data_IF_939073600885
#
_entry.id   IF_939073600885
#
_cell.length_a   1.000
_cell.length_b   1.000
_cell.length_c   1.000
_cell.angle_alpha   90.00
_cell.angle_beta   90.00
_cell.angle_gamma   90.00
#
_symmetry.space_group_name_H-M   'P 1'
#
loop_
_entity.id
_entity.type
_entity.pdbx_description
1 polymer ?
#
# COMPACT_ATOMS: atom_id res chain seq x y z
N UNK A 1 10.63 -23.84 11.86
CA UNK A 1 9.16 -23.01 12.47
C UNK A 1 9.58 -23.38 14.29
N UNK A 2 9.56 -22.14 14.75
CA UNK A 2 9.18 -22.48 16.22
C UNK A 2 7.94 -22.18 16.23
N UNK A 3 7.10 -22.93 16.34
CA UNK A 3 5.65 -22.69 16.39
C UNK A 3 4.94 -23.11 17.56
N UNK A 4 5.83 -22.71 18.75
CA UNK A 4 5.12 -23.04 20.12
C UNK A 4 4.33 -21.96 20.73
N UNK A 5 3.17 -22.77 21.06
CA UNK A 5 1.92 -21.75 21.73
C UNK A 5 0.92 -21.60 20.33
N UNK A 6 0.82 -21.97 19.50
CA UNK A 6 -0.56 -21.86 18.59
C UNK A 6 -1.62 -22.68 19.08
N UNK A 7 -2.74 -21.95 19.54
CA UNK A 7 -3.78 -22.57 19.99
C UNK A 7 -5.10 -22.73 18.61
N UNK A 8 -4.84 -22.28 17.74
CA UNK A 8 -5.60 -22.74 16.55
C UNK A 8 -5.16 -22.32 15.37
N UNK A 9 -5.32 -22.58 14.35
CA UNK A 9 -5.06 -22.24 12.61
C UNK A 9 -6.11 -22.42 11.93
N UNK A 10 -6.23 -21.05 11.31
CA UNK A 10 -7.10 -21.09 9.79
C UNK A 10 -6.65 -21.19 9.24
N UNK A 11 -6.82 -22.28 7.93
CA UNK A 11 -6.13 -22.34 6.68
C UNK A 11 -7.33 -22.40 5.52
N UNK A 12 -7.13 -20.93 4.86
CA UNK A 12 -8.10 -20.60 3.51
C UNK A 12 -6.98 -21.41 2.22
N UNK A 13 -8.02 -22.06 2.23
CA UNK A 13 -7.63 -23.02 1.14
C UNK A 13 -7.71 -23.07 -0.25
N UNK A 14 -8.19 -21.69 -0.57
CA UNK A 14 -8.75 -20.73 -2.34
C UNK A 14 -7.91 -19.39 -2.33
N UNK A 15 -7.14 -19.09 -0.85
CA UNK A 15 -6.40 -18.24 -0.55
C UNK A 15 -5.12 -18.13 -1.43
N UNK A 16 -4.81 -16.53 -1.52
CA UNK A 16 -3.21 -16.79 -2.27
C UNK A 16 -3.00 -15.31 -2.17
N UNK A 17 -1.96 -14.95 -3.20
CA UNK A 17 -1.53 -13.69 -3.44
C UNK A 17 -0.87 -13.47 -5.05
N UNK A 18 -0.67 -12.20 -5.17
CA UNK A 18 -0.53 -12.16 -6.75
C UNK A 18 0.83 -11.41 -6.65
N UNK A 19 1.94 -11.42 -7.67
CA UNK A 19 3.16 -10.56 -8.03
C UNK A 19 2.26 -8.97 -8.56
N UNK A 20 2.88 -7.92 -7.47
CA UNK A 20 2.07 -7.01 -8.30
C UNK A 20 2.89 -6.03 -9.37
N UNK A 21 3.82 -6.60 -9.67
CA UNK A 21 4.35 -6.22 -11.06
C UNK A 21 3.82 -6.67 -12.79
N UNK A 22 3.34 -8.30 -12.18
CA UNK A 22 2.60 -8.63 -13.15
C UNK A 22 1.17 -8.50 -13.27
N UNK A 23 0.98 -8.50 -11.93
CA UNK A 23 -0.65 -7.40 -12.04
C UNK A 23 -1.13 -6.42 -12.70
N UNK A 24 0.26 -5.05 -12.62
CA UNK A 24 0.23 -4.19 -13.20
C UNK A 24 0.20 -4.34 -14.67
N UNK A 25 1.22 -4.72 -15.24
CA UNK A 25 1.13 -5.52 -16.30
C UNK A 25 0.10 -5.99 -17.15
N UNK A 26 -0.41 -6.60 -16.49
CA UNK A 26 -1.76 -7.72 -17.02
C UNK A 26 -2.68 -6.25 -17.21
N UNK A 27 -3.10 -5.24 -16.51
CA UNK A 27 -4.04 -4.69 -16.26
C UNK A 27 -3.78 -3.74 -17.75
N UNK A 28 -2.52 -3.13 -17.72
CA UNK A 28 -2.27 -2.17 -18.76
C UNK A 28 -2.60 -3.24 -20.25
N UNK A 29 -2.32 -4.85 -20.28
CA UNK A 29 -2.16 -5.18 -21.11
C UNK A 29 -3.94 -5.18 -21.57
N UNK A 30 -4.91 -5.24 -20.80
CA UNK A 30 -6.11 -5.41 -20.80
C UNK A 30 -6.61 -3.87 -21.12
N UNK A 31 -6.19 -3.12 -20.35
CA UNK A 31 -6.88 -1.64 -20.70
C UNK A 31 -6.26 -1.16 -22.17
N UNK A 32 -5.04 -1.50 -22.66
CA UNK A 32 -4.13 -1.22 -24.26
C UNK A 32 -5.63 -2.41 -25.32
N UNK A 33 -6.09 -3.64 -24.60
CA UNK A 33 -6.49 -4.03 -25.69
C UNK A 33 -8.31 -3.78 -25.53
N UNK A 34 -8.57 -2.79 -25.16
CA UNK A 34 -9.94 -2.29 -25.15
C UNK A 34 -9.86 -0.87 -25.20
N UNK A 35 -8.48 -0.35 -25.89
CA UNK A 35 -8.20 0.88 -26.31
C UNK A 35 -7.91 2.51 -25.56
N UNK A 36 -7.87 1.63 -24.10
CA UNK A 36 -7.04 2.90 -23.82
C UNK A 36 -5.93 3.20 -24.59
N UNK A 37 -5.61 4.51 -24.36
CA UNK A 37 -4.03 5.01 -24.52
C UNK A 37 -3.17 4.60 -23.62
N UNK A 38 -2.43 4.74 -23.15
CA UNK A 38 -0.86 4.28 -22.04
C UNK A 38 0.10 5.10 -22.15
N UNK A 39 0.21 6.23 -21.70
CA UNK A 39 1.42 7.20 -22.29
C UNK A 39 2.24 7.02 -21.40
N UNK A 40 3.39 6.18 -20.99
CA UNK A 40 4.84 6.31 -20.45
C UNK A 40 5.96 6.90 -20.37
N UNK A 41 6.61 7.59 -19.47
CA UNK A 41 7.25 8.58 -18.89
C UNK A 41 6.80 9.87 -19.47
N UNK A 42 5.60 10.00 -18.93
CA UNK A 42 4.99 11.70 -19.37
C UNK A 42 4.48 12.07 -17.58
N UNK A 43 4.64 13.04 -17.63
CA UNK A 43 5.05 13.71 -15.86
C UNK A 43 3.87 15.05 -16.27
N UNK A 44 3.17 14.43 -15.88
CA UNK A 44 1.59 15.49 -15.23
C UNK A 44 2.29 16.79 -14.59
N UNK A 45 2.41 18.16 -14.75
CA UNK A 45 2.51 19.26 -14.08
C UNK A 45 1.69 20.30 -13.52
N UNK A 46 0.71 20.18 -14.11
CA UNK A 46 -0.92 20.95 -13.93
C UNK A 46 -2.46 20.46 -14.61
N UNK A 47 -2.91 21.33 -14.10
CA UNK A 47 -4.53 21.17 -14.82
C UNK A 47 -4.96 22.40 -15.33
N UNK A 48 -5.16 22.41 -16.68
CA UNK A 48 -5.90 23.51 -17.15
C UNK A 48 -7.47 23.87 -16.84
N UNK A 49 -7.92 24.85 -16.48
CA UNK A 49 -9.32 25.41 -16.11
C UNK A 49 -9.56 26.39 -17.01
N UNK A 50 -11.00 26.07 -17.29
CA UNK A 50 -11.91 26.72 -18.14
C UNK A 50 -11.80 28.31 -18.01
N UNK A 51 -11.99 29.21 -18.81
CA UNK A 51 -11.71 30.60 -18.54
C UNK A 51 -12.42 31.44 -17.35
N UNK A 52 -13.96 30.72 -17.31
CA UNK A 52 -14.86 31.27 -16.38
C UNK A 52 -15.48 30.22 -15.22
N UNK A 53 -14.77 29.14 -15.09
CA UNK A 53 -14.98 28.28 -14.29
C UNK A 53 -13.79 27.09 -13.32
N UNK A 54 -13.97 26.92 -12.65
CA UNK A 54 -12.98 25.90 -11.69
C UNK A 54 -12.81 24.57 -12.26
N UNK A 55 -13.52 24.53 -13.12
CA UNK A 55 -14.40 23.40 -13.91
C UNK A 55 -12.90 22.57 -14.72
N UNK A 56 -12.17 21.44 -14.32
CA UNK A 56 -11.10 21.41 -15.39
C UNK A 56 -11.19 20.57 -16.28
N UNK A 57 -10.49 20.77 -17.62
CA UNK A 57 -10.45 20.81 -18.85
C UNK A 57 -9.45 19.98 -19.31
N UNK A 58 -8.57 19.73 -19.06
CA UNK A 58 -7.60 19.16 -18.80
C UNK A 58 -6.24 19.23 -18.14
N UNK A 59 -4.77 18.47 -18.58
CA UNK A 59 -3.96 18.29 -17.94
C UNK A 59 -2.70 18.38 -18.15
N UNK A 60 -1.95 19.45 -17.35
CA UNK A 60 -0.34 19.99 -18.40
C UNK A 60 0.52 18.93 -18.10
N UNK A 61 1.25 18.31 -18.99
CA UNK A 61 2.51 17.67 -19.44
C UNK A 61 3.44 18.12 -19.55
N UNK A 62 5.10 17.30 -18.93
CA UNK A 62 5.91 17.65 -19.71
C UNK A 62 6.58 17.17 -21.10
N UNK A 63 5.32 17.05 -22.19
CA UNK A 63 5.38 16.53 -23.30
C UNK A 63 3.64 17.18 -24.12
N UNK A 64 3.30 17.92 -23.51
CA UNK A 64 2.35 18.75 -24.32
C UNK A 64 0.80 18.60 -23.74
N UNK A 65 -0.25 19.21 -23.43
CA UNK A 65 -1.40 19.65 -22.76
C UNK A 65 -1.66 18.08 -23.34
N UNK A 66 -3.04 17.58 -22.81
CA UNK A 66 -4.12 16.75 -22.88
C UNK A 66 -5.41 17.46 -23.02
N UNK A 67 -6.22 17.41 -23.26
CA UNK A 67 -7.49 18.25 -23.41
C UNK A 67 -8.49 16.43 -22.76
N UNK A 68 -9.51 17.15 -22.02
CA UNK A 68 -10.26 16.27 -21.69
C UNK A 68 -11.33 16.57 -20.58
N UNK A 69 -12.30 16.00 -20.49
CA UNK A 69 -13.75 16.50 -19.90
C UNK A 69 -13.74 15.75 -18.02
N UNK A 70 -13.23 15.14 -18.04
CA UNK A 70 -13.13 14.06 -16.65
C UNK A 70 -11.77 13.86 -16.38
N UNK A 71 -11.02 14.04 -15.51
CA UNK A 71 -9.59 13.14 -14.73
C UNK A 71 -9.86 12.84 -13.57
N UNK A 72 -9.28 11.46 -13.49
CA UNK A 72 -8.98 10.64 -12.09
C UNK A 72 -8.16 10.47 -11.71
N UNK A 73 -7.84 10.60 -10.56
CA UNK A 73 -6.32 11.26 -9.92
C UNK A 73 -6.34 9.67 -9.46
N UNK A 74 -5.35 8.57 -10.03
CA UNK A 74 -5.16 7.30 -8.78
C UNK A 74 -3.42 7.23 -8.51
N UNK A 75 -3.07 8.29 -8.46
CA UNK A 75 -1.70 8.27 -8.54
C UNK A 75 -0.58 7.58 -6.76
N UNK A 76 -1.56 7.03 -6.06
CA UNK A 76 -1.17 6.59 -4.99
C UNK A 76 -0.70 7.37 -3.90
N UNK A 77 0.58 7.32 -3.64
CA UNK A 77 1.52 8.48 -2.54
C UNK A 77 1.56 10.21 -2.97
N UNK A 78 1.53 9.72 -4.29
CA UNK A 78 2.01 11.50 -5.04
C UNK A 78 0.53 11.93 -5.20
N UNK A 79 -0.88 11.57 -4.67
CA UNK A 79 -2.22 12.25 -4.60
C UNK A 79 -2.11 13.25 -4.39
N UNK A 80 -1.64 13.76 -2.96
CA UNK A 80 -1.20 14.59 -2.80
C UNK A 80 -0.60 16.16 -3.28
N UNK A 81 0.44 15.39 -4.59
CA UNK A 81 0.72 16.73 -5.01
C UNK A 81 -0.08 17.25 -5.54
N UNK A 82 -1.09 16.10 -6.54
CA UNK A 82 -2.45 16.73 -7.86
C UNK A 82 -3.20 17.53 -6.60
N UNK A 83 -3.20 16.80 -5.55
CA UNK A 83 -4.24 17.88 -4.64
C UNK A 83 -3.70 19.31 -4.24
N UNK A 84 -2.36 19.66 -4.07
CA UNK A 84 -2.20 20.89 -3.96
C UNK A 84 -1.76 21.88 -5.57
N UNK A 85 -2.15 20.95 -6.39
CA UNK A 85 -1.56 21.16 -7.59
C UNK A 85 -3.15 21.74 -8.11
N UNK A 86 -4.10 21.57 -7.64
CA UNK A 86 -5.74 21.76 -7.35
C UNK A 86 -6.02 22.63 -6.50
N UNK A 87 -5.12 23.36 -5.64
CA UNK A 87 -5.29 24.14 -4.34
C UNK A 87 -6.56 24.07 -3.31
N UNK A 88 -6.98 22.92 -3.33
CA UNK A 88 -7.88 21.78 -2.70
C UNK A 88 -7.48 22.16 -1.17
N UNK A 89 -8.12 22.53 -0.30
CA UNK A 89 -8.27 21.89 1.37
C UNK A 89 -7.45 20.90 2.00
N UNK A 90 -6.74 21.52 2.74
CA UNK A 90 -5.60 20.83 3.69
C UNK A 90 -6.38 20.00 4.80
N UNK A 91 -7.24 20.66 4.73
CA UNK A 91 -7.97 19.93 6.51
C UNK A 91 -9.30 19.60 6.42
N UNK A 92 -9.88 19.08 6.73
CA UNK A 92 -11.33 18.46 6.72
C UNK A 92 -12.32 18.09 7.98
N UNK A 93 -12.91 18.59 8.14
CA UNK A 93 -14.03 18.26 9.37
C UNK A 93 -14.61 16.88 9.96
N UNK A 94 -14.19 16.26 10.29
CA UNK A 94 -15.06 14.87 10.56
C UNK A 94 -15.70 14.36 11.87
N UNK A 95 -16.22 14.30 11.59
CA UNK A 95 -17.25 13.32 12.85
C UNK A 95 -16.46 12.22 13.53
N UNK A 96 -15.81 12.43 14.81
CA UNK A 96 -15.28 11.53 15.29
C UNK A 96 -16.00 10.30 16.20
N UNK A 97 -15.34 9.19 16.98
CA UNK A 97 -16.36 8.18 17.77
C UNK A 97 -17.23 9.22 19.11
N UNK A 98 -16.66 9.94 19.65
CA UNK A 98 -16.89 10.59 20.19
C UNK A 98 -17.96 11.93 20.41
N UNK A 99 -18.63 11.76 18.89
CA UNK A 99 -19.82 12.37 18.42
C UNK A 99 -18.98 14.25 18.37
N UNK A 100 -18.33 14.45 18.18
CA UNK A 100 -17.49 15.86 17.98
C UNK A 100 -16.89 16.10 16.67
N UNK A 101 -16.85 17.30 16.11
CA UNK A 101 -16.40 16.94 15.26
C UNK A 101 -15.36 17.44 15.24
N UNK A 102 -13.88 16.95 14.41
CA UNK A 102 -12.60 17.38 14.54
C UNK A 102 -12.18 17.71 13.15
N UNK A 103 -11.17 18.80 13.59
CA UNK A 103 -10.47 18.81 12.27
C UNK A 103 -9.12 18.23 12.14
N UNK A 104 -9.33 17.96 10.77
CA UNK A 104 -8.26 17.20 10.98
C UNK A 104 -7.54 16.72 9.27
N UNK A 105 -6.37 16.66 9.22
CA UNK A 105 -5.40 16.98 7.90
C UNK A 105 -5.97 15.59 6.88
N UNK A 106 -6.38 16.44 5.77
CA UNK A 106 -6.78 15.37 4.68
C UNK A 106 -6.04 14.02 4.63
N UNK A 107 -4.91 14.25 4.50
CA UNK A 107 -3.72 13.30 4.27
C UNK A 107 -3.24 12.58 5.32
N UNK A 108 -3.42 11.15 5.46
CA UNK A 108 -2.66 9.93 6.16
C UNK A 108 -1.69 9.30 5.71
N UNK A 109 -0.37 9.38 5.69
CA UNK A 109 0.25 7.98 5.36
C UNK A 109 0.51 7.19 6.17
N UNK A 110 0.04 5.95 5.06
CA UNK A 110 0.34 4.83 5.92
C UNK A 110 2.08 4.34 5.12
N UNK A 111 2.70 4.11 6.23
CA UNK A 111 3.81 3.03 5.63
C UNK A 111 3.94 1.97 5.68
N UNK A 112 3.45 1.01 4.91
CA UNK A 112 3.93 -0.38 5.35
C UNK A 112 5.20 -0.66 4.91
N UNK A 113 6.01 -1.03 5.92
CA UNK A 113 6.87 -1.09 5.93
C UNK A 113 7.51 -2.67 6.06
N UNK A 114 7.78 -3.21 4.56
CA UNK A 114 8.18 -4.29 4.27
C UNK A 114 9.30 -4.58 3.77
N UNK A 115 9.94 -5.99 4.27
CA UNK A 115 11.32 -6.46 4.11
C UNK A 115 11.40 -7.64 3.28
N UNK A 116 12.30 -8.02 2.61
CA UNK A 116 12.83 -9.35 2.09
C UNK A 116 13.64 -9.49 3.13
N UNK A 117 13.80 -10.97 3.54
CA UNK A 117 14.98 -11.86 4.30
C UNK A 117 15.36 -12.61 3.81
N UNK A 118 16.37 -12.60 2.91
CA UNK A 118 17.44 -13.64 2.50
C UNK A 118 17.04 -14.98 3.05
N UNK A 119 16.14 -16.22 2.38
CA UNK A 119 16.72 -17.54 2.97
C UNK A 119 17.27 -18.93 1.93
N UNK A 120 17.57 -19.97 2.25
CA UNK A 120 18.46 -20.62 1.87
C UNK A 120 17.11 -21.51 0.55
N UNK A 121 17.08 -21.75 -0.12
CA UNK A 121 16.29 -21.86 -1.65
C UNK A 121 15.17 -22.93 -0.99
N UNK A 122 15.67 -23.84 -0.38
CA UNK A 122 14.99 -25.24 0.21
C UNK A 122 13.61 -24.57 1.03
N UNK A 123 13.66 -23.66 2.31
CA UNK A 123 12.88 -23.03 2.86
C UNK A 123 12.07 -22.62 2.11
N UNK A 124 12.03 -22.03 0.94
CA UNK A 124 10.56 -21.03 0.49
C UNK A 124 10.04 -22.29 -0.30
N UNK A 125 10.04 -23.50 -0.27
CA UNK A 125 8.91 -25.27 -0.26
C UNK A 125 8.69 -25.69 0.83
N UNK A 126 7.50 -26.24 0.95
CA UNK A 126 7.09 -27.22 1.85
C UNK A 126 7.45 -27.95 1.50
N UNK A 127 7.52 -29.11 2.27
CA UNK A 127 7.98 -30.57 2.03
C UNK A 127 7.65 -31.51 1.03
N UNK A 128 6.59 -31.09 0.57
CA UNK A 128 6.27 -32.21 -0.90
C UNK A 128 6.37 -31.30 -2.12
N UNK A 129 7.22 -30.19 -1.79
CA UNK A 129 8.17 -29.07 -3.11
C UNK A 129 7.40 -28.03 -3.40
N UNK A 130 5.87 -27.92 -3.23
CA UNK A 130 5.25 -27.10 -3.16
C UNK A 130 5.54 -25.18 -2.68
N UNK A 131 5.01 -24.48 -3.05
CA UNK A 131 5.34 -23.02 -2.87
C UNK A 131 4.44 -23.12 -1.11
N UNK A 132 4.71 -22.28 -0.20
CA UNK A 132 4.25 -22.42 1.26
C UNK A 132 2.82 -20.89 0.77
N UNK A 133 1.71 -20.88 1.69
CA UNK A 133 0.93 -19.88 1.50
C UNK A 133 1.46 -18.70 2.34
N UNK A 134 0.48 -17.84 2.40
CA UNK A 134 0.73 -16.23 2.95
C UNK A 134 0.25 -16.86 4.42
N UNK A 135 1.15 -16.59 5.45
CA UNK A 135 1.41 -16.89 6.70
C UNK A 135 1.17 -15.86 7.37
N UNK A 136 -0.02 -15.76 8.41
CA UNK A 136 -0.16 -14.85 9.44
C UNK A 136 0.04 -15.08 10.37
N UNK A 137 0.67 -14.92 11.52
CA UNK A 137 0.08 -15.20 13.40
C UNK A 137 0.10 -13.88 13.67
N UNK A 138 -0.89 -14.28 14.82
CA UNK A 138 -1.45 -13.11 16.14
C UNK A 138 -0.92 -13.48 17.01
N UNK A 139 -0.55 -12.78 17.88
CA UNK A 139 -0.22 -12.98 19.14
C UNK A 139 -0.50 -11.79 20.70
N UNK A 140 -1.28 -12.38 21.92
CA UNK A 140 -1.58 -11.89 22.90
C UNK A 140 -0.52 -11.28 23.52
N UNK A 141 0.40 -11.89 23.93
CA UNK A 141 2.05 -11.60 24.18
C UNK A 141 2.40 -10.65 24.18
N UNK A 142 2.87 -9.61 25.19
CA UNK A 142 3.42 -8.57 25.51
C UNK A 142 5.06 -8.51 24.25
N UNK A 143 4.98 -7.83 23.56
CA UNK A 143 6.23 -7.41 22.67
C UNK A 143 7.36 -6.95 23.06
N UNK A 144 8.63 -7.35 23.08
CA UNK A 144 9.74 -6.53 23.87
C UNK A 144 10.37 -6.02 22.51
N UNK A 145 11.28 -4.92 22.72
CA UNK A 145 12.66 -5.01 21.96
C UNK A 145 13.92 -6.15 22.03
N UNK A 146 14.19 -6.76 21.49
CA UNK A 146 15.33 -7.59 21.85
C UNK A 146 16.92 -6.79 22.19
N UNK A 147 16.84 -5.29 21.58
CA UNK A 147 17.77 -4.68 21.72
C UNK A 147 18.09 -3.67 22.77
N UNK A 148 16.60 -2.80 23.06
CA UNK A 148 16.53 -2.10 24.70
C UNK A 148 15.70 -3.04 25.87
N UNK A 149 15.00 -3.82 25.57
CA UNK A 149 14.44 -5.13 26.74
C UNK A 149 13.07 -3.97 26.93
N UNK A 150 12.78 -2.71 25.92
CA UNK A 150 11.47 -2.23 26.50
C UNK A 150 10.30 -2.62 25.77
N UNK A 151 9.13 -2.29 26.70
CA UNK A 151 7.44 -2.71 26.03
C UNK A 151 7.75 -1.66 24.66
N UNK A 152 7.53 -2.90 23.72
CA UNK A 152 7.05 -2.11 22.67
C UNK A 152 5.73 -2.19 22.11
N UNK A 153 4.59 -3.38 23.00
CA UNK A 153 3.03 -3.23 22.63
C UNK A 153 2.95 -4.65 23.40
N UNK A 154 1.60 -4.48 24.47
CA UNK A 154 0.83 -4.87 25.16
C UNK A 154 -0.56 -5.39 24.49
N UNK A 155 -0.67 -5.00 23.46
CA UNK A 155 -1.75 -5.25 22.64
C UNK A 155 -1.73 -5.96 21.12
N UNK A 156 -2.65 -6.67 20.94
CA UNK A 156 -2.45 -7.76 19.85
C UNK A 156 -1.57 -7.12 18.82
N UNK A 157 -0.82 -8.05 18.40
CA UNK A 157 0.06 -8.01 17.19
C UNK A 157 0.26 -8.85 16.46
N UNK A 158 0.83 -8.04 15.44
CA UNK A 158 1.08 -9.67 14.46
C UNK A 158 2.13 -9.79 13.40
N UNK A 159 2.12 -10.78 12.36
CA UNK A 159 3.59 -10.60 11.54
C UNK A 159 2.96 -11.43 10.49
N UNK A 160 2.72 -11.15 9.47
CA UNK A 160 2.53 -11.54 8.05
C UNK A 160 4.18 -11.90 6.94
N UNK A 161 3.56 -13.21 6.65
CA UNK A 161 4.67 -13.00 5.54
C UNK A 161 4.38 -14.39 4.29
N UNK A 162 4.93 -14.35 3.28
CA UNK A 162 4.76 -14.70 1.47
C UNK A 162 6.64 -15.53 1.50
N UNK A 163 6.76 -16.12 0.37
CA UNK A 163 7.88 -16.31 -0.40
C UNK A 163 7.64 -15.40 -1.28
N UNK A 164 8.87 -14.97 -1.52
CA UNK A 164 9.63 -13.78 -2.21
C UNK A 164 10.46 -14.91 -3.60
N UNK A 165 9.74 -15.31 -4.46
CA UNK A 165 10.82 -15.99 -5.82
C UNK A 165 11.73 -14.87 -6.15
N UNK A 166 11.24 -13.87 -6.69
CA UNK A 166 11.94 -13.14 -7.21
C UNK A 166 13.21 -12.65 -6.36
N UNK A 167 13.67 -12.31 -5.10
CA UNK A 167 14.25 -11.92 -4.02
C UNK A 167 15.06 -13.49 -3.09
N UNK A 168 14.63 -14.37 -4.26
CA UNK A 168 14.98 -15.53 -2.96
C UNK A 168 15.04 -15.72 -1.48
N UNK A 169 13.88 -15.12 -1.09
CA UNK A 169 13.51 -15.18 0.68
C UNK A 169 12.15 -15.27 0.92
N UNK A 170 12.08 -14.47 2.16
CA UNK A 170 10.53 -14.31 2.41
C UNK A 170 10.00 -12.93 2.71
N UNK A 171 9.12 -12.48 2.21
CA UNK A 171 8.90 -11.26 2.40
C UNK A 171 7.59 -10.95 3.19
N UNK A 172 7.70 -10.06 4.32
CA UNK A 172 7.12 -10.01 5.16
C UNK A 172 6.59 -8.48 6.37
N UNK A 173 5.80 -8.39 6.90
CA UNK A 173 5.82 -6.90 7.61
C UNK A 173 4.56 -7.97 8.64
N UNK A 174 4.42 -6.43 10.10
CA UNK A 174 3.71 -6.60 11.03
C UNK A 174 2.52 -5.94 10.90
N UNK A 175 1.81 -5.58 12.15
CA UNK A 175 0.81 -4.97 12.37
C UNK A 175 1.56 -3.15 12.59
N UNK A 176 0.53 -2.36 11.98
CA UNK A 176 0.83 -0.92 11.60
C UNK A 176 1.34 -0.11 12.82
N UNK A 177 2.13 0.46 12.53
CA UNK A 177 2.58 1.09 13.82
C UNK A 177 2.16 2.92 13.68
N UNK A 178 1.51 3.77 14.50
CA UNK A 178 1.60 4.82 14.37
C UNK A 178 2.62 5.60 14.55
N UNK A 179 3.44 5.95 13.65
CA UNK A 179 4.24 7.55 13.47
C UNK A 179 3.87 8.61 13.88
N UNK A 180 4.04 9.35 14.85
CA UNK A 180 3.25 10.37 15.84
C UNK A 180 4.34 11.47 15.03
N UNK A 181 5.43 11.36 14.21
CA UNK A 181 6.12 12.44 13.53
C UNK A 181 5.78 12.28 11.97
N UNK A 182 5.82 12.99 11.41
CA UNK A 182 5.64 13.56 9.83
C UNK A 182 7.39 13.86 9.80
N UNK A 183 7.53 13.16 8.78
CA UNK A 183 8.70 13.22 7.76
C UNK A 183 8.92 14.45 6.63
#
# INVERSE_FOLDING_TARGET
WQAQGITSVLHEKKGGYAFNKDSIKALENKSTSNGVQVMKGVKVTGFKRGSNSQAVTGVETDKGNIECEQVVIGAGPWARDFWNMLELPKTANILGKDGKMHETDMWTYWFLQEGVIGVEPDFLKTNDGKQPPVVHVDSTAPLYSDKTKKLITDKIWGIYYKPDIEGLGVQGGTSPYIVKKHF
#
